data_IF_582009797967
#
_entry.id   IF_582009797967
#
_cell.length_a   1.000
_cell.length_b   1.000
_cell.length_c   1.000
_cell.angle_alpha   90.00
_cell.angle_beta   90.00
_cell.angle_gamma   90.00
#
_symmetry.space_group_name_H-M   'P 1'
#
loop_
_entity.id
_entity.type
_entity.pdbx_description
1 polymer ?
#
# COMPACT_ATOMS: atom_id res chain seq x y z
N UNK A 1 -27.50 68.61 -33.22
CA UNK A 1 -27.26 67.92 -34.64
C UNK A 1 -26.37 66.80 -34.03
N UNK A 2 -26.26 65.61 -34.51
CA UNK A 2 -25.67 64.72 -34.97
C UNK A 2 -25.49 63.78 -33.35
N UNK A 3 -25.92 62.98 -32.99
CA UNK A 3 -26.52 61.60 -33.23
C UNK A 3 -25.65 60.76 -33.07
N UNK A 4 -25.50 60.12 -31.84
CA UNK A 4 -24.60 58.62 -31.32
C UNK A 4 -25.49 57.58 -31.54
N UNK A 5 -25.36 56.61 -32.16
CA UNK A 5 -25.87 55.48 -32.30
C UNK A 5 -24.95 54.62 -31.89
N UNK A 6 -25.93 53.70 -30.69
CA UNK A 6 -25.45 52.88 -29.87
C UNK A 6 -25.67 51.78 -30.16
N UNK A 7 -23.91 50.88 -30.44
CA UNK A 7 -23.84 49.35 -30.99
C UNK A 7 -23.99 48.55 -29.42
N UNK A 8 -25.32 47.61 -29.73
CA UNK A 8 -25.33 47.10 -28.96
C UNK A 8 -24.56 45.39 -29.37
N UNK A 9 -23.67 44.90 -28.32
CA UNK A 9 -22.83 44.00 -28.14
C UNK A 9 -23.27 42.88 -28.15
N UNK A 10 -24.78 42.16 -28.89
CA UNK A 10 -25.05 40.88 -28.08
C UNK A 10 -24.10 39.83 -28.06
N UNK A 11 -24.21 39.38 -26.71
CA UNK A 11 -23.16 37.99 -26.82
C UNK A 11 -24.27 36.72 -26.92
N UNK A 12 -23.32 36.55 -27.91
CA UNK A 12 -23.11 35.09 -28.61
C UNK A 12 -22.53 34.21 -27.83
N UNK A 13 -23.08 33.54 -26.79
CA UNK A 13 -22.49 32.73 -26.04
C UNK A 13 -22.76 31.52 -27.22
N UNK A 14 -22.17 30.49 -27.86
CA UNK A 14 -22.75 29.45 -28.56
C UNK A 14 -23.03 28.44 -27.81
N UNK A 15 -24.28 27.73 -28.79
CA UNK A 15 -24.48 26.05 -28.01
C UNK A 15 -23.58 25.41 -27.95
N UNK A 16 -22.44 25.38 -28.32
CA UNK A 16 -21.16 24.81 -28.31
C UNK A 16 -20.57 24.16 -26.97
N UNK A 17 -20.94 25.32 -25.96
CA UNK A 17 -20.21 25.14 -24.81
C UNK A 17 -21.10 24.42 -24.04
N UNK A 18 -22.37 24.35 -24.05
CA UNK A 18 -23.30 23.91 -23.59
C UNK A 18 -23.79 22.49 -23.85
N UNK A 19 -23.04 21.92 -25.45
CA UNK A 19 -23.54 21.05 -25.74
C UNK A 19 -22.24 19.70 -25.07
N UNK A 20 -21.09 20.35 -24.66
CA UNK A 20 -20.09 19.75 -24.04
C UNK A 20 -20.63 19.70 -22.92
N UNK A 21 -20.49 20.42 -21.64
CA UNK A 21 -21.10 20.74 -20.54
C UNK A 21 -21.79 19.38 -20.43
N UNK A 22 -23.42 19.54 -20.99
CA UNK A 22 -24.27 18.18 -21.31
C UNK A 22 -23.64 17.11 -21.59
N UNK A 23 -22.75 16.81 -22.57
CA UNK A 23 -21.98 15.56 -22.52
C UNK A 23 -21.31 14.77 -21.55
N UNK A 24 -20.51 15.82 -21.17
CA UNK A 24 -19.47 15.50 -19.84
C UNK A 24 -20.48 14.83 -18.66
N UNK A 25 -21.81 15.46 -18.38
CA UNK A 25 -22.51 15.40 -17.60
C UNK A 25 -22.97 13.99 -17.53
N UNK A 26 -23.53 13.62 -18.95
CA UNK A 26 -23.79 12.45 -19.26
C UNK A 26 -23.10 11.46 -19.61
N UNK A 27 -21.82 11.40 -19.48
CA UNK A 27 -20.63 10.44 -19.55
C UNK A 27 -20.18 10.24 -18.18
N UNK A 28 -20.36 11.42 -17.11
CA UNK A 28 -20.16 10.57 -15.92
C UNK A 28 -20.79 10.30 -15.76
N UNK A 29 -22.47 10.36 -15.49
CA UNK A 29 -23.59 9.85 -14.75
C UNK A 29 -23.68 8.51 -15.68
N UNK A 30 -23.26 8.19 -16.51
CA UNK A 30 -23.38 6.63 -17.54
C UNK A 30 -22.13 6.06 -16.91
N UNK A 31 -21.15 6.45 -16.70
CA UNK A 31 -19.56 5.91 -16.07
C UNK A 31 -19.98 5.21 -14.45
N UNK A 32 -21.07 6.45 -13.49
CA UNK A 32 -21.70 6.45 -12.39
C UNK A 32 -22.59 5.22 -12.28
N UNK A 33 -23.36 5.47 -13.13
CA UNK A 33 -24.68 3.97 -13.22
C UNK A 33 -24.04 2.74 -13.58
N UNK A 34 -23.09 2.99 -14.11
CA UNK A 34 -22.19 1.65 -14.69
C UNK A 34 -21.41 1.00 -13.68
N UNK A 35 -20.76 1.99 -13.10
CA UNK A 35 -19.98 1.18 -11.76
C UNK A 35 -20.68 0.54 -11.17
N UNK A 36 -21.62 1.08 -10.42
CA UNK A 36 -23.31 0.20 -9.79
C UNK A 36 -23.02 -1.29 -10.22
N UNK A 37 -22.98 -1.60 -11.45
CA UNK A 37 -23.50 -2.97 -11.84
C UNK A 37 -22.35 -3.45 -11.31
N UNK A 38 -20.71 -3.62 -11.17
CA UNK A 38 -19.77 -4.07 -10.33
C UNK A 38 -20.29 -4.81 -9.20
N UNK A 39 -20.43 -5.77 -8.79
CA UNK A 39 -20.54 -6.30 -7.27
C UNK A 39 -19.66 -6.07 -6.27
N UNK A 40 -19.89 -5.40 -5.04
CA UNK A 40 -18.55 -4.83 -4.19
C UNK A 40 -18.22 -6.44 -3.80
N UNK A 41 -17.04 -6.73 -3.42
CA UNK A 41 -16.39 -7.21 -2.61
C UNK A 41 -17.36 -8.25 -1.37
N UNK A 42 -17.81 -7.25 -0.51
CA UNK A 42 -18.93 -7.69 0.22
C UNK A 42 -19.78 -8.61 -0.04
N UNK A 43 -20.14 -9.10 -1.60
CA UNK A 43 -21.01 -9.34 -2.15
C UNK A 43 -21.21 -11.55 -2.12
N UNK A 44 -19.75 -11.58 -2.31
CA UNK A 44 -18.93 -13.06 -2.28
C UNK A 44 -18.97 -13.45 -0.90
N UNK A 45 -19.29 -12.61 0.41
CA UNK A 45 -19.12 -13.10 1.81
C UNK A 45 -20.46 -12.54 2.27
N UNK A 46 -21.57 -12.87 1.66
CA UNK A 46 -22.78 -12.12 2.50
C UNK A 46 -22.91 -10.83 3.28
N UNK A 47 -22.25 -10.02 3.18
CA UNK A 47 -22.14 -8.84 4.08
C UNK A 47 -21.27 -9.16 5.30
N UNK A 48 -20.15 -10.53 5.54
CA UNK A 48 -19.93 -10.45 7.05
C UNK A 48 -18.96 -11.76 6.33
N UNK A 49 -17.57 -11.80 7.33
CA UNK A 49 -16.82 -12.79 6.87
C UNK A 49 -16.62 -13.26 8.68
N UNK A 50 -16.84 -14.94 8.85
CA UNK A 50 -16.22 -15.64 10.00
C UNK A 50 -14.86 -14.76 10.43
N UNK A 51 -14.76 -14.56 11.71
CA UNK A 51 -13.33 -14.74 12.38
C UNK A 51 -12.52 -16.47 12.08
N UNK A 52 -11.07 -16.25 11.78
CA UNK A 52 -10.68 -17.16 10.78
C UNK A 52 -10.86 -17.90 10.08
N UNK A 53 -12.09 -17.08 8.98
CA UNK A 53 -12.36 -17.71 7.91
C UNK A 53 -11.02 -18.42 6.60
N UNK A 54 -10.68 -19.03 6.41
CA UNK A 54 -9.42 -19.28 5.87
C UNK A 54 -9.31 -18.65 4.28
N UNK A 55 -8.73 -17.91 3.40
CA UNK A 55 -8.43 -16.88 2.07
C UNK A 55 -6.71 -17.79 1.94
N UNK A 56 -7.23 -18.26 0.75
CA UNK A 56 -6.13 -18.67 0.32
C UNK A 56 -5.11 -17.74 -0.23
N UNK A 57 -3.74 -18.09 -0.33
CA UNK A 57 -2.53 -17.32 -1.12
C UNK A 57 -0.98 -18.31 -1.38
N UNK A 58 -0.69 -17.79 -1.87
CA UNK A 58 0.48 -18.60 -2.79
C UNK A 58 1.47 -19.13 -1.38
N UNK A 59 1.21 -19.21 -0.02
CA UNK A 59 2.14 -20.06 0.80
C UNK A 59 0.99 -20.19 1.40
N UNK A 60 0.00 -20.62 1.43
CA UNK A 60 -1.14 -21.26 2.13
C UNK A 60 -2.60 -20.68 2.35
N UNK A 61 -2.79 -20.24 3.85
CA UNK A 61 -4.13 -19.65 3.67
C UNK A 61 -3.63 -18.27 4.92
N UNK A 62 -4.51 -17.22 4.60
CA UNK A 62 -4.25 -15.92 5.79
C UNK A 62 -5.72 -16.56 6.22
N UNK A 63 -5.81 -15.66 7.95
CA UNK A 63 -7.13 -15.41 8.15
C UNK A 63 -6.97 -13.67 9.09
N UNK A 64 -8.33 -13.54 8.55
CA UNK A 64 -8.75 -12.10 9.58
C UNK A 64 -9.56 -12.36 10.90
N UNK A 65 -9.68 -11.93 12.28
CA UNK A 65 -10.04 -11.49 13.24
C UNK A 65 -10.52 -10.13 13.12
N UNK A 66 -11.58 -9.98 13.92
CA UNK A 66 -12.59 -8.90 14.00
C UNK A 66 -12.18 -8.67 15.63
N UNK A 67 -11.53 -7.42 16.72
CA UNK A 67 -11.84 -7.73 17.80
C UNK A 67 -13.01 -6.69 18.21
N UNK A 68 -14.08 -6.59 17.06
CA UNK A 68 -15.44 -6.06 17.11
C UNK A 68 -16.61 -7.11 17.09
N UNK A 69 -15.99 -8.40 16.90
CA UNK A 69 -17.47 -9.21 17.10
C UNK A 69 -16.60 -10.94 16.70
N UNK A 70 -17.56 -11.50 16.52
CA UNK A 70 -17.31 -12.86 16.15
C UNK A 70 -16.81 -12.62 14.44
N UNK A 71 -17.50 -11.97 13.67
CA UNK A 71 -17.14 -11.66 12.19
C UNK A 71 -16.87 -10.47 11.52
N UNK A 72 -16.56 -10.12 10.68
CA UNK A 72 -15.73 -9.03 10.02
C UNK A 72 -16.92 -8.79 9.21
N UNK A 73 -17.49 -7.56 9.99
CA UNK A 73 -18.62 -6.71 9.19
C UNK A 73 -18.09 -6.25 7.79
N UNK A 74 -18.71 -6.34 6.71
CA UNK A 74 -18.42 -5.87 5.22
C UNK A 74 -19.23 -4.36 5.11
N UNK A 75 -20.72 -3.72 5.38
CA UNK A 75 -21.15 -3.62 5.32
C UNK A 75 -21.57 -1.90 5.78
N UNK A 76 -20.67 -1.86 6.85
CA UNK A 76 -20.02 -0.37 6.91
C UNK A 76 -19.23 0.82 6.72
N UNK A 77 -18.95 2.04 6.49
CA UNK A 77 -18.59 3.05 5.83
C UNK A 77 -17.31 2.99 4.73
N UNK A 78 -16.39 2.24 5.68
CA UNK A 78 -15.05 1.63 4.63
C UNK A 78 -15.74 0.65 3.37
N UNK A 79 -17.20 0.24 3.38
CA UNK A 79 -17.75 -0.76 2.08
C UNK A 79 -18.36 -0.05 1.17
N UNK A 80 -18.38 1.24 1.33
CA UNK A 80 -19.81 2.15 0.77
C UNK A 80 -18.83 3.14 0.13
N UNK A 81 -19.10 3.65 -1.30
CA UNK A 81 -18.64 4.75 -2.24
C UNK A 81 -18.89 6.47 -1.79
N UNK A 82 -17.72 6.60 -1.38
CA UNK A 82 -17.43 8.05 -0.60
C UNK A 82 -17.74 9.14 -1.97
N UNK A 83 -17.29 9.25 -2.56
CA UNK A 83 -16.82 10.02 -3.91
C UNK A 83 -17.43 9.52 -5.27
N UNK A 84 -17.03 10.42 -6.23
CA UNK A 84 -17.44 10.97 -7.56
C UNK A 84 -17.12 9.18 -8.72
N UNK A 85 -15.82 9.16 -7.89
CA UNK A 85 -15.38 8.00 -8.45
C UNK A 85 -15.46 6.67 -8.79
N UNK A 86 -16.91 6.47 -8.13
CA UNK A 86 -17.43 4.80 -7.66
C UNK A 86 -16.32 4.04 -6.63
N UNK A 87 -15.26 4.88 -6.19
CA UNK A 87 -14.28 4.17 -5.25
C UNK A 87 -14.95 4.08 -4.07
N UNK A 88 -14.40 3.17 -3.21
CA UNK A 88 -14.32 2.67 -1.61
C UNK A 88 -12.86 2.34 -1.23
N UNK A 89 -12.83 2.29 0.13
CA UNK A 89 -11.77 1.59 0.61
C UNK A 89 -11.37 0.45 0.12
N UNK A 90 -12.92 -0.33 0.51
CA UNK A 90 -12.27 -1.81 -0.51
C UNK A 90 -12.34 -2.01 -1.37
N UNK A 91 -11.94 -0.88 -2.54
CA UNK A 91 -11.98 -1.07 -3.82
C UNK A 91 -10.23 -1.53 -4.37
N UNK A 92 -9.53 -1.18 -3.05
CA UNK A 92 -8.03 -1.29 -3.07
C UNK A 92 -7.37 -2.32 -1.92
N UNK A 93 -8.52 -2.50 -0.88
CA UNK A 93 -7.85 -2.93 0.59
C UNK A 93 -8.96 -4.47 0.60
N UNK A 94 -8.83 -5.17 -0.19
CA UNK A 94 -9.48 -6.88 -0.22
C UNK A 94 -9.00 -7.59 0.78
N UNK A 95 -9.73 -8.67 1.38
CA UNK A 95 -10.16 -9.10 2.49
C UNK A 95 -8.57 -10.61 1.73
N UNK A 96 -8.82 -11.42 0.70
CA UNK A 96 -7.59 -12.01 -0.01
C UNK A 96 -7.08 -11.72 0.08
N UNK A 97 -6.22 -10.37 0.24
CA UNK A 97 -4.93 -9.99 -0.42
C UNK A 97 -4.63 -9.50 1.06
N UNK A 98 -5.16 -10.12 2.20
CA UNK A 98 -4.76 -9.55 3.24
C UNK A 98 -5.12 -8.21 3.84
N UNK A 99 -6.03 -7.35 3.29
CA UNK A 99 -6.50 -6.15 3.22
C UNK A 99 -5.36 -4.99 2.26
N UNK A 100 -4.78 -5.25 1.44
CA UNK A 100 -4.56 -4.80 0.03
C UNK A 100 -5.04 -5.38 -0.90
N UNK A 101 -4.29 -5.27 -1.81
CA UNK A 101 -4.29 -5.63 -3.39
C UNK A 101 -3.13 -6.35 -4.32
N UNK A 102 -3.52 -7.22 -4.98
CA UNK A 102 -2.07 -7.56 -5.67
C UNK A 102 -2.51 -7.66 -7.31
N UNK A 103 -1.32 -7.79 -7.61
CA UNK A 103 -1.77 -7.68 -9.31
C UNK A 103 -2.40 -8.94 -9.63
N UNK A 104 -2.16 -10.22 -9.46
CA UNK A 104 -3.48 -11.30 -9.54
C UNK A 104 -4.80 -10.69 -9.68
N UNK A 105 -4.91 -10.28 -8.56
CA UNK A 105 -6.30 -9.91 -8.45
C UNK A 105 -6.78 -8.42 -9.60
N UNK A 106 -5.92 -7.82 -9.47
CA UNK A 106 -6.01 -6.71 -10.77
C UNK A 106 -6.59 -7.00 -12.40
N UNK A 107 -5.63 -7.76 -12.38
CA UNK A 107 -5.73 -8.64 -13.59
C UNK A 107 -6.96 -9.08 -13.83
N UNK A 108 -7.63 -10.05 -12.63
CA UNK A 108 -8.82 -10.90 -12.88
C UNK A 108 -10.00 -9.45 -13.02
N UNK A 109 -9.79 -8.71 -12.00
CA UNK A 109 -10.76 -7.78 -12.35
C UNK A 109 -10.54 -6.83 -13.94
N UNK A 110 -9.46 -6.93 -14.39
CA UNK A 110 -9.63 -5.99 -15.59
C UNK A 110 -10.11 -7.06 -16.48
N UNK A 111 -9.78 -8.40 -16.47
CA UNK A 111 -10.34 -9.17 -17.46
C UNK A 111 -11.79 -9.19 -17.57
N UNK A 112 -12.06 -9.29 -16.20
CA UNK A 112 -13.69 -9.65 -15.48
C UNK A 112 -14.17 -8.13 -16.36
N UNK A 113 -14.04 -7.46 -16.52
CA UNK A 113 -14.49 -5.80 -16.56
C UNK A 113 -14.71 -4.76 -17.91
N UNK A 114 -13.13 -5.14 -18.55
CA UNK A 114 -12.24 -5.07 -19.57
C UNK A 114 -11.66 -3.27 -19.32
N UNK A 115 -11.28 -3.80 -17.96
CA UNK A 115 -10.33 -2.31 -17.09
C UNK A 115 -11.62 -1.21 -16.75
N UNK A 116 -12.51 -1.27 -16.30
CA UNK A 116 -13.61 -0.43 -16.05
C UNK A 116 -14.24 -0.48 -14.40
N UNK A 117 -13.56 -1.43 -13.92
CA UNK A 117 -13.78 -1.64 -12.48
C UNK A 117 -13.03 -0.61 -11.95
N UNK A 118 -13.88 0.52 -10.81
CA UNK A 118 -13.61 1.27 -10.30
C UNK A 118 -12.07 1.60 -9.97
N UNK A 119 -11.45 0.28 -9.42
CA UNK A 119 -10.06 0.60 -9.25
C UNK A 119 -8.98 1.16 -10.33
N UNK A 120 -9.31 1.00 -11.64
CA UNK A 120 -8.46 1.74 -13.02
C UNK A 120 -9.63 2.63 -13.40
N UNK A 121 -9.04 3.54 -11.83
CA UNK A 121 -9.09 5.08 -12.09
C UNK A 121 -7.78 6.07 -13.23
N UNK A 122 -8.45 6.64 -13.31
CA UNK A 122 -8.12 7.90 -14.70
C UNK A 122 -6.74 8.74 -13.41
N UNK A 123 -6.83 8.56 -12.50
CA UNK A 123 -5.87 8.93 -12.01
C UNK A 123 -4.80 8.50 -11.54
N UNK A 124 -4.63 7.05 -11.68
CA UNK A 124 -3.71 6.07 -11.26
C UNK A 124 -3.11 5.50 -12.65
N UNK A 125 -3.68 5.88 -13.61
CA UNK A 125 -2.95 5.44 -14.75
C UNK A 125 -1.62 6.05 -15.05
N UNK A 126 -0.42 5.16 -15.67
CA UNK A 126 0.73 5.78 -15.92
C UNK A 126 0.99 7.17 -16.39
N UNK A 127 0.30 7.11 -17.35
CA UNK A 127 0.21 9.51 -17.61
C UNK A 127 -1.43 9.43 -17.70
N UNK A 128 -1.69 10.32 -16.48
CA UNK A 128 -3.21 11.10 -17.21
C UNK A 128 -3.46 11.51 -18.37
N UNK A 129 -3.09 11.29 -19.41
CA UNK A 129 -3.37 11.77 -20.89
C UNK A 129 -3.75 10.67 -21.77
N UNK A 130 -3.25 9.47 -21.05
CA UNK A 130 -3.15 8.03 -22.15
C UNK A 130 -4.41 7.94 -22.41
N UNK A 131 -4.90 7.75 -23.60
CA UNK A 131 -6.07 6.71 -24.01
C UNK A 131 -6.49 5.38 -23.03
N UNK A 132 -7.69 5.54 -22.72
CA UNK A 132 -8.72 4.60 -21.90
C UNK A 132 -10.27 4.27 -22.93
N UNK A 133 -9.87 4.61 -24.05
CA UNK A 133 -11.29 4.24 -24.66
C UNK A 133 -11.43 3.24 -25.56
N UNK A 134 -10.63 2.32 -25.46
CA UNK A 134 -9.99 0.73 -25.68
C UNK A 134 -9.82 -0.28 -24.68
N UNK A 135 -10.60 -1.39 -24.79
CA UNK A 135 -9.89 -2.50 -23.83
C UNK A 135 -7.87 -2.51 -23.63
N UNK A 136 -7.29 -2.34 -24.87
CA UNK A 136 -6.11 -2.72 -25.66
C UNK A 136 -5.60 -1.50 -24.88
N UNK A 137 -6.56 -0.07 -25.11
CA UNK A 137 -5.80 1.22 -24.71
C UNK A 137 -5.31 1.28 -22.97
N UNK A 138 -6.48 0.66 -22.46
CA UNK A 138 -6.62 0.96 -20.82
C UNK A 138 -5.93 0.16 -20.30
N UNK A 139 -5.67 -0.93 -20.75
CA UNK A 139 -4.38 -2.02 -20.89
C UNK A 139 -2.92 -1.77 -20.48
N UNK A 140 -2.52 -0.86 -21.62
CA UNK A 140 -1.61 0.10 -21.80
C UNK A 140 -1.68 1.25 -20.51
N UNK A 141 -2.57 1.77 -20.07
CA UNK A 141 -2.63 2.86 -19.43
C UNK A 141 -2.50 2.71 -18.19
N UNK A 142 -2.55 1.28 -17.67
CA UNK A 142 -2.74 0.94 -16.43
C UNK A 142 -1.30 -0.44 -16.09
N UNK A 143 -0.70 -0.18 -16.98
CA UNK A 143 0.34 -1.29 -16.90
C UNK A 143 1.55 -1.15 -15.69
N UNK A 144 1.59 0.15 -15.11
CA UNK A 144 1.87 -0.39 -13.83
C UNK A 144 1.45 -0.68 -12.54
N UNK A 145 -0.43 -0.50 -12.62
CA UNK A 145 -1.29 -1.38 -11.42
C UNK A 145 -1.20 -2.60 -11.83
N UNK A 146 -1.39 -3.02 -13.06
CA UNK A 146 -1.75 -4.66 -13.27
C UNK A 146 -0.20 -5.35 -13.17
N UNK A 147 1.04 -4.87 -13.46
CA UNK A 147 2.20 -5.46 -12.94
C UNK A 147 2.77 -5.29 -11.77
N UNK A 148 2.47 -4.41 -11.00
CA UNK A 148 2.97 -4.23 -9.84
C UNK A 148 2.11 -3.82 -8.65
N UNK A 149 1.02 -4.05 -9.04
CA UNK A 149 0.33 -2.82 -8.04
C UNK A 149 -0.23 -2.13 -7.29
N UNK A 150 0.86 -0.94 -7.87
CA UNK A 150 1.21 -0.24 -7.65
C UNK A 150 0.58 1.20 -8.07
N UNK A 151 -0.19 2.02 -7.28
CA UNK A 151 -0.72 3.34 -7.70
C UNK A 151 0.33 4.45 -7.95
N UNK A 152 -0.54 5.27 -8.94
CA UNK A 152 0.24 6.45 -8.86
C UNK A 152 -0.17 7.39 -7.65
N UNK A 153 0.87 7.86 -7.21
CA UNK A 153 0.97 9.04 -6.08
C UNK A 153 1.73 10.57 -6.13
N UNK A 154 1.53 11.56 -5.97
CA UNK A 154 3.07 12.66 -5.65
C UNK A 154 2.15 13.77 -6.13
N UNK A 155 2.52 14.95 -6.18
CA UNK A 155 2.15 16.44 -6.48
C UNK A 155 3.58 16.94 -6.70
N UNK A 156 3.46 18.15 -6.36
CA UNK A 156 4.00 19.71 -6.33
C UNK A 156 5.56 19.07 -5.34
N UNK A 157 6.66 19.34 -5.77
CA UNK A 157 7.56 19.03 -4.75
C UNK A 157 7.46 20.10 -3.57
N UNK A 158 7.92 19.93 -2.28
CA UNK A 158 7.59 20.62 -0.68
C UNK A 158 8.31 22.23 -1.28
N UNK A 159 7.16 22.73 -0.84
CA UNK A 159 8.06 24.24 -0.73
C UNK A 159 9.17 24.41 0.25
N UNK A 160 9.86 25.56 0.12
CA UNK A 160 11.01 25.23 1.09
C UNK A 160 12.11 24.40 1.57
N UNK A 161 11.99 23.23 0.83
CA UNK A 161 12.75 22.02 0.86
C UNK A 161 14.21 22.72 1.13
N UNK A 162 15.07 21.77 2.01
CA UNK A 162 16.62 22.00 1.45
C UNK A 162 16.93 21.39 0.49
N UNK A 163 16.73 20.78 -0.55
CA UNK A 163 16.87 20.29 -1.91
C UNK A 163 15.64 20.46 -2.78
N UNK A 164 16.37 20.64 -4.34
CA UNK A 164 15.77 20.70 -5.44
C UNK A 164 15.71 19.36 -6.08
N UNK A 165 14.52 19.37 -7.27
CA UNK A 165 14.82 18.77 -8.60
C UNK A 165 15.56 19.43 -9.62
N UNK A 166 16.62 18.75 -9.96
CA UNK A 166 17.40 19.54 -11.38
C UNK A 166 16.93 18.46 -12.28
N UNK A 167 16.78 17.55 -12.43
CA UNK A 167 16.30 16.53 -13.69
C UNK A 167 15.60 15.84 -13.08
N UNK A 168 15.12 14.89 -14.42
CA UNK A 168 13.78 13.73 -14.37
C UNK A 168 13.95 13.19 -15.54
N UNK A 169 13.96 11.51 -14.87
CA UNK A 169 13.96 10.79 -16.22
C UNK A 169 12.99 10.05 -15.69
N UNK A 170 11.26 10.05 -16.80
CA UNK A 170 10.42 9.29 -16.27
C UNK A 170 10.22 8.53 -17.66
N UNK A 171 9.86 6.89 -17.47
CA UNK A 171 9.63 6.51 -18.79
C UNK A 171 7.78 6.87 -19.15
N UNK A 172 7.43 7.23 -18.21
CA UNK A 172 5.86 7.58 -18.66
C UNK A 172 5.54 8.74 -19.11
N UNK A 173 6.34 9.87 -18.78
CA UNK A 173 6.57 11.11 -19.82
C UNK A 173 5.48 11.97 -18.23
N UNK A 174 5.08 11.81 -17.62
CA UNK A 174 4.28 12.85 -17.08
C UNK A 174 5.00 13.46 -15.45
N UNK A 175 5.99 12.93 -15.14
CA UNK A 175 6.78 13.64 -13.98
C UNK A 175 7.64 14.61 -14.73
N UNK A 176 7.68 15.88 -14.09
CA UNK A 176 8.82 16.66 -13.79
C UNK A 176 9.82 17.25 -12.53
N UNK A 177 10.59 18.16 -12.80
CA UNK A 177 10.68 18.85 -11.86
C UNK A 177 10.02 19.60 -11.20
N UNK A 178 8.88 20.09 -11.72
CA UNK A 178 8.34 20.50 -10.72
C UNK A 178 6.78 19.60 -10.27
N UNK A 179 6.51 18.14 -10.62
CA UNK A 179 5.28 16.82 -10.05
C UNK A 179 6.24 15.89 -9.78
N UNK A 180 6.30 15.21 -8.57
CA UNK A 180 6.64 14.20 -8.47
C UNK A 180 5.63 13.46 -8.51
N UNK A 181 6.03 11.98 -9.36
CA UNK A 181 5.13 11.01 -9.16
C UNK A 181 5.83 9.51 -8.10
N UNK A 182 5.36 9.34 -7.46
CA UNK A 182 5.95 7.69 -6.47
C UNK A 182 4.87 6.75 -6.75
N UNK A 183 4.94 5.85 -6.79
CA UNK A 183 4.58 4.56 -7.30
C UNK A 183 4.45 3.69 -6.70
N UNK A 184 3.64 3.29 -5.71
CA UNK A 184 3.49 2.89 -4.25
C UNK A 184 2.49 2.14 -4.13
N UNK A 185 2.86 0.66 -3.73
CA UNK A 185 1.53 -0.56 -3.12
C UNK A 185 0.50 -0.11 -2.24
N UNK A 186 -0.57 -0.42 -2.35
CA UNK A 186 -1.66 0.00 -1.63
C UNK A 186 -0.87 -1.14 -0.15
N UNK A 187 -0.91 -0.21 0.98
CA UNK A 187 -0.39 -0.40 2.37
C UNK A 187 -1.75 -1.65 3.08
N UNK A 188 -1.17 -2.52 3.52
CA UNK A 188 -2.39 -3.22 4.37
C UNK A 188 -3.08 -2.30 5.45
N UNK A 189 -4.34 -2.85 5.36
CA UNK A 189 -5.35 -2.16 6.74
C UNK A 189 -5.53 -2.82 7.89
N UNK A 190 -4.37 -3.56 8.52
CA UNK A 190 -4.28 -4.63 9.38
C UNK A 190 -3.00 -4.42 10.50
N UNK A 191 -4.12 -4.97 11.92
CA UNK A 191 -2.86 -5.11 13.19
C UNK A 191 -2.20 -3.56 13.50
N UNK A 192 -3.33 -2.62 13.27
CA UNK A 192 -2.82 -1.57 13.72
C UNK A 192 -2.32 -1.47 15.04
N UNK A 193 -3.41 -1.82 16.18
CA UNK A 193 -3.44 -1.79 17.17
C UNK A 193 -1.78 -2.25 17.84
N UNK A 194 -0.92 -3.25 16.97
CA UNK A 194 0.08 -3.64 17.30
C UNK A 194 1.31 -3.13 16.46
N UNK A 195 0.99 -2.39 15.81
CA UNK A 195 1.89 -1.60 14.86
C UNK A 195 2.86 -0.52 15.47
N UNK A 196 3.43 0.56 14.23
CA UNK A 196 3.85 2.10 14.57
C UNK A 196 2.49 3.11 14.75
N UNK A 197 2.72 3.89 15.00
CA UNK A 197 2.08 5.38 14.93
C UNK A 197 1.88 5.67 13.74
N UNK A 198 2.75 5.42 12.80
CA UNK A 198 3.07 6.10 11.13
C UNK A 198 2.33 4.91 10.53
N UNK A 199 1.34 5.63 9.03
CA UNK A 199 0.52 5.11 8.79
C UNK A 199 0.69 4.85 6.91
N UNK A 200 1.31 5.97 6.67
CA UNK A 200 1.85 5.87 5.28
C UNK A 200 3.16 5.30 5.15
N UNK A 201 3.34 5.06 3.62
CA UNK A 201 5.07 4.44 3.86
C UNK A 201 5.95 5.92 3.95
N UNK A 202 5.56 7.16 3.61
CA UNK A 202 6.12 8.31 3.58
C UNK A 202 6.12 9.57 5.24
N UNK A 203 4.97 8.36 6.10
CA UNK A 203 4.59 9.43 7.19
C UNK A 203 3.70 11.11 7.04
N UNK A 204 3.22 10.88 5.21
CA UNK A 204 2.57 11.94 5.45
C UNK A 204 1.56 11.72 5.67
N UNK A 205 0.34 11.04 6.79
CA UNK A 205 -0.30 11.77 7.31
C UNK A 205 -0.23 11.45 8.98
N UNK A 206 1.35 11.55 9.58
CA UNK A 206 1.63 11.93 11.05
C UNK A 206 1.40 12.43 11.57
N UNK A 207 0.37 13.29 12.01
CA UNK A 207 0.17 14.54 12.81
C UNK A 207 0.91 14.93 14.30
N UNK A 208 1.60 13.94 14.38
CA UNK A 208 2.70 13.89 16.11
C UNK A 208 1.47 13.59 16.97
N UNK A 209 0.16 12.77 17.21
CA UNK A 209 -0.73 12.74 18.15
C UNK A 209 -1.02 11.20 18.12
N UNK A 210 0.12 10.41 17.79
CA UNK A 210 -0.85 9.06 17.97
C UNK A 210 -1.50 8.32 16.58
N UNK A 211 -1.39 7.67 16.74
CA UNK A 211 -2.07 6.05 15.23
C UNK A 211 -3.25 6.62 14.88
N UNK A 212 -4.42 6.47 15.74
CA UNK A 212 -5.59 7.10 15.91
C UNK A 212 -5.48 8.48 15.03
N UNK A 213 -5.09 9.54 15.37
CA UNK A 213 -4.95 10.69 14.87
C UNK A 213 -4.65 10.73 13.08
N UNK A 214 -3.25 10.06 13.12
CA UNK A 214 -3.00 9.78 12.20
C UNK A 214 -3.92 9.15 10.59
N UNK A 215 -4.64 7.57 11.61
CA UNK A 215 -5.58 7.46 10.97
C UNK A 215 -6.33 8.43 10.06
N UNK A 216 -7.63 9.21 11.07
CA UNK A 216 -8.04 10.19 10.78
C UNK A 216 -8.05 10.82 10.37
N UNK A 217 -6.44 11.49 10.03
CA UNK A 217 -5.97 12.59 9.02
C UNK A 217 -5.89 12.22 7.64
N UNK A 218 -5.24 10.19 7.98
CA UNK A 218 -5.28 9.80 6.25
C UNK A 218 -6.89 9.35 5.95
N UNK A 219 -7.67 8.97 6.33
CA UNK A 219 -9.08 8.59 6.26
C UNK A 219 -9.55 10.02 5.77
N UNK A 220 -9.46 11.02 6.18
CA UNK A 220 -10.01 12.60 5.47
C UNK A 220 -9.17 12.82 3.86
N UNK A 221 -7.85 12.48 3.98
CA UNK A 221 -7.73 12.50 3.37
C UNK A 221 -8.18 11.82 1.85
N UNK A 222 -7.99 10.40 1.90
CA UNK A 222 -8.34 9.83 1.09
C UNK A 222 -10.10 9.73 0.47
N UNK A 223 -10.70 10.44 1.32
CA UNK A 223 -12.02 10.62 0.88
C UNK A 223 -12.03 11.92 0.02
N UNK A 224 -11.37 12.54 0.31
CA UNK A 224 -11.59 13.99 -0.40
C UNK A 224 -10.58 14.36 -1.55
N UNK A 225 -9.38 13.33 -1.68
CA UNK A 225 -7.96 13.19 -2.45
C UNK A 225 -8.23 11.82 -4.06
N UNK A 226 -7.87 10.79 -3.28
CA UNK A 226 -7.86 9.67 -4.33
C UNK A 226 -9.70 9.26 -4.20
N UNK A 227 -10.49 9.25 -3.70
CA UNK A 227 -11.74 8.88 -3.42
C UNK A 227 -12.61 9.85 -4.36
N UNK A 228 -12.09 10.95 -4.19
CA UNK A 228 -12.99 12.55 -4.87
C UNK A 228 -14.35 12.82 -4.27
N UNK A 229 -14.18 12.64 -3.05
CA UNK A 229 -15.50 13.06 -2.66
C UNK A 229 -15.54 14.59 -1.81
N UNK A 230 -16.70 14.88 -1.39
CA UNK A 230 -16.70 16.19 -0.30
C UNK A 230 -16.32 15.67 1.10
N UNK A 231 -15.80 16.87 1.86
CA UNK A 231 -15.46 16.29 3.34
C UNK A 231 -16.65 15.27 3.79
N UNK A 232 -16.19 14.32 4.85
CA UNK A 232 -16.75 13.41 5.16
C UNK A 232 -17.48 13.75 6.99
N UNK A 233 -18.27 14.25 7.57
CA UNK A 233 -18.60 14.04 9.13
C UNK A 233 -17.85 12.76 9.42
N UNK A 234 -17.59 13.79 11.18
CA UNK A 234 -16.43 12.72 12.12
C UNK A 234 -17.49 11.33 12.23
N UNK A 235 -18.43 10.99 12.11
CA UNK A 235 -19.32 9.73 12.37
C UNK A 235 -18.48 8.71 11.50
N UNK A 236 -18.71 9.15 9.74
CA UNK A 236 -18.08 8.66 9.15
C UNK A 236 -16.75 7.68 9.48
N UNK A 237 -15.86 8.75 8.98
CA UNK A 237 -14.38 8.72 9.44
C UNK A 237 -14.05 7.96 10.44
N UNK A 238 -15.00 7.85 11.61
CA UNK A 238 -14.32 7.52 12.65
C UNK A 238 -15.45 5.82 12.79
N UNK A 239 -15.94 5.36 11.79
CA UNK A 239 -16.59 4.31 11.37
C UNK A 239 -15.52 3.55 10.62
N UNK A 240 -15.07 4.18 9.82
CA UNK A 240 -13.48 3.43 8.95
C UNK A 240 -12.74 3.35 10.02
N UNK A 241 -12.41 4.15 10.44
CA UNK A 241 -10.88 3.91 11.67
C UNK A 241 -11.36 2.71 12.37
N UNK A 242 -12.27 2.97 13.24
CA UNK A 242 -12.86 1.93 14.10
C UNK A 242 -12.42 0.32 13.34
N UNK A 243 -13.28 -0.01 12.30
CA UNK A 243 -12.76 -0.89 11.51
C UNK A 243 -11.76 -1.09 11.09
N UNK A 244 -10.69 -0.08 10.50
CA UNK A 244 -9.21 -0.72 10.09
C UNK A 244 -8.75 -0.79 11.42
N UNK A 245 -8.97 -0.41 12.74
CA UNK A 245 -8.01 -0.51 14.06
C UNK A 245 -8.73 -2.07 14.22
N UNK A 246 -9.89 -2.42 13.89
CA UNK A 246 -10.29 -4.11 14.56
C UNK A 246 -9.47 -5.15 13.79
N UNK A 247 -8.89 -4.77 13.17
CA UNK A 247 -8.68 -5.82 11.75
C UNK A 247 -7.21 -6.18 12.27
N UNK A 248 -7.22 -7.88 13.00
CA UNK A 248 -5.75 -8.82 13.15
C UNK A 248 -6.07 -9.85 11.75
N UNK A 249 -4.92 -9.61 11.09
CA UNK A 249 -4.32 -10.38 10.05
C UNK A 249 -3.31 -11.13 9.99
N UNK A 250 -3.03 -12.39 10.16
CA UNK A 250 -1.88 -13.16 9.83
C UNK A 250 -2.29 -14.66 8.75
N UNK A 251 -0.98 -15.42 8.53
CA UNK A 251 -0.71 -16.16 8.27
C UNK A 251 -1.56 -17.49 9.12
N UNK A 252 -2.35 -18.40 8.58
CA UNK A 252 -2.60 -19.74 9.56
C UNK A 252 -2.36 -20.72 9.14
N UNK A 253 -2.08 -20.84 7.95
CA UNK A 253 -2.12 -22.29 7.68
C UNK A 253 -0.94 -22.38 6.26
N UNK A 254 0.42 -23.15 6.56
CA UNK A 254 1.30 -23.63 4.93
C UNK A 254 1.45 -24.60 4.91
N UNK A 255 1.60 -25.37 3.85
CA UNK A 255 1.43 -26.47 3.45
C UNK A 255 2.49 -27.19 3.94
N UNK A 256 1.95 -28.22 4.18
CA UNK A 256 3.12 -29.74 5.34
C UNK A 256 3.33 -28.92 6.38
N UNK A 257 2.94 -27.93 6.68
CA UNK A 257 3.29 -27.50 8.17
C UNK A 257 1.87 -27.55 8.93
N UNK A 258 0.85 -27.48 8.38
CA UNK A 258 -0.96 -27.43 9.02
C UNK A 258 -0.75 -26.27 9.60
N UNK A 259 -1.49 -25.72 10.73
CA UNK A 259 -1.50 -24.82 11.43
C UNK A 259 -0.92 -24.26 12.62
N UNK A 260 -0.47 -22.97 12.31
CA UNK A 260 0.35 -21.95 12.81
C UNK A 260 0.36 -21.73 14.26
N UNK A 261 -1.05 -22.08 14.57
CA UNK A 261 -1.59 -21.62 16.12
C UNK A 261 -1.59 -22.78 16.70
N UNK A 262 -0.76 -23.95 16.84
CA UNK A 262 -1.13 -25.26 17.15
C UNK A 262 0.15 -26.04 17.83
N UNK A 263 0.08 -27.14 18.59
CA UNK A 263 1.25 -27.23 19.37
C UNK A 263 2.80 -26.45 19.64
N UNK A 264 1.60 -25.25 20.61
CA UNK A 264 2.80 -24.42 21.58
C UNK A 264 3.07 -23.26 20.66
N UNK A 265 2.86 -23.42 19.36
CA UNK A 265 3.47 -21.58 18.26
C UNK A 265 2.25 -20.95 18.56
N UNK A 266 2.76 -19.62 18.38
CA UNK A 266 1.65 -18.62 18.63
C UNK A 266 1.07 -18.15 17.64
N UNK A 267 1.47 -18.66 16.00
CA UNK A 267 0.95 -17.83 14.92
C UNK A 267 -0.12 -17.71 14.71
N UNK A 268 -0.95 -16.94 13.58
CA UNK A 268 -2.61 -17.04 13.03
C UNK A 268 -2.92 -15.32 13.69
N UNK A 269 -3.75 -15.03 13.20
CA UNK A 269 -4.33 -13.73 13.46
C UNK A 269 -5.02 -14.03 14.82
N UNK A 270 -5.83 -15.25 15.56
CA UNK A 270 -6.24 -15.48 17.09
C UNK A 270 -5.49 -14.96 17.91
N UNK A 271 -3.81 -15.39 18.09
CA UNK A 271 -2.83 -15.40 19.10
C UNK A 271 -2.69 -13.66 18.63
N UNK A 272 -2.54 -12.67 18.34
CA UNK A 272 -2.53 -11.37 17.88
C UNK A 272 -4.24 -10.57 18.70
N UNK A 273 -4.82 -11.26 19.28
CA UNK A 273 -5.83 -10.29 19.80
C UNK A 273 -5.99 -10.61 21.58
N UNK A 274 -4.38 -11.36 21.99
CA UNK A 274 -3.76 -11.27 23.27
C UNK A 274 -2.95 -10.40 23.14
N UNK A 275 -2.27 -10.07 22.30
CA UNK A 275 -1.04 -9.56 22.07
C UNK A 275 -0.94 -8.36 22.45
N UNK A 276 0.19 -7.52 23.19
CA UNK A 276 0.27 -6.29 23.21
C UNK A 276 1.73 -5.61 22.37
N UNK A 277 1.59 -4.51 21.92
CA UNK A 277 2.89 -3.75 21.65
C UNK A 277 3.85 -3.92 22.33
N UNK A 278 5.30 -4.91 21.80
CA UNK A 278 6.26 -4.96 22.90
C UNK A 278 7.46 -4.99 22.00
N UNK A 279 8.82 -3.85 22.17
CA UNK A 279 9.51 -4.51 21.89
C UNK A 279 10.57 -5.72 21.55
N UNK A 280 10.83 -5.96 20.69
CA UNK A 280 11.95 -7.35 20.52
C UNK A 280 11.94 -8.02 19.17
N UNK A 281 12.35 -9.64 19.17
CA UNK A 281 12.22 -10.10 18.23
C UNK A 281 11.06 -11.02 18.36
N UNK A 282 10.84 -11.60 17.32
CA UNK A 282 9.81 -12.56 17.33
C UNK A 282 9.85 -14.27 17.88
N UNK A 283 8.62 -14.71 18.96
CA UNK A 283 8.66 -15.48 19.74
C UNK A 283 7.77 -16.63 19.36
N UNK A 284 6.89 -16.35 18.04
CA UNK A 284 6.03 -17.22 17.39
C UNK A 284 5.80 -19.20 17.56
N UNK A 285 7.59 -18.98 17.46
CA UNK A 285 7.55 -20.67 16.60
C UNK A 285 8.76 -21.51 17.68
N UNK A 286 8.82 -20.64 18.91
CA UNK A 286 9.77 -21.24 19.70
C UNK A 286 9.15 -22.34 20.34
N UNK A 287 8.15 -23.09 20.35
CA UNK A 287 7.57 -24.47 20.56
C UNK A 287 8.10 -25.44 19.20
N UNK A 288 8.62 -25.00 18.28
CA UNK A 288 9.03 -26.03 17.18
C UNK A 288 10.48 -25.88 17.24
N UNK A 289 11.26 -25.27 17.80
CA UNK A 289 12.56 -25.87 17.87
C UNK A 289 12.64 -26.90 17.68
N UNK A 290 12.11 -27.86 18.11
CA UNK A 290 12.66 -29.50 18.36
C UNK A 290 11.87 -29.94 17.74
N UNK A 291 10.21 -29.70 16.61
CA UNK A 291 9.80 -30.19 16.67
C UNK A 291 10.09 -31.33 14.96
N UNK A 292 9.07 -32.64 15.35
CA UNK A 292 9.30 -33.91 14.53
C UNK A 292 8.78 -33.51 13.20
N UNK A 293 8.23 -32.44 12.55
CA UNK A 293 7.84 -31.86 11.49
C UNK A 293 8.97 -31.02 11.03
N UNK A 294 9.79 -31.92 9.95
CA UNK A 294 11.19 -30.66 9.63
C UNK A 294 10.78 -29.20 9.12
N UNK A 295 9.31 -29.36 8.41
CA UNK A 295 8.80 -27.65 7.92
C UNK A 295 8.49 -26.45 9.33
N UNK A 296 7.93 -27.71 10.45
CA UNK A 296 8.24 -26.84 11.76
C UNK A 296 9.43 -26.37 12.33
N UNK A 297 10.09 -27.04 12.16
CA UNK A 297 11.59 -26.92 12.72
C UNK A 297 12.14 -26.04 11.82
N UNK A 298 12.21 -26.02 10.16
CA UNK A 298 12.17 -24.72 9.89
C UNK A 298 11.94 -23.45 9.96
N UNK A 299 10.61 -23.44 10.22
CA UNK A 299 10.38 -22.21 10.60
C UNK A 299 10.46 -21.53 11.85
N UNK A 300 11.06 -22.11 12.88
CA UNK A 300 11.76 -21.76 13.89
C UNK A 300 12.90 -21.56 13.92
N UNK A 301 13.73 -21.99 13.20
CA UNK A 301 15.15 -21.67 12.59
C UNK A 301 15.39 -20.63 12.33
N UNK A 302 14.49 -20.51 11.10
CA UNK A 302 14.17 -19.11 10.28
C UNK A 302 13.90 -18.03 11.04
N UNK A 303 12.80 -17.91 12.16
CA UNK A 303 12.49 -16.95 13.03
C UNK A 303 13.97 -16.58 13.85
N UNK A 304 14.63 -17.41 14.52
CA UNK A 304 16.04 -17.45 15.17
C UNK A 304 16.66 -16.53 13.79
N UNK A 305 16.97 -16.98 12.77
CA UNK A 305 17.80 -16.04 11.51
C UNK A 305 17.59 -14.72 11.75
N UNK A 306 16.05 -14.49 12.07
CA UNK A 306 15.55 -13.67 11.63
C UNK A 306 15.83 -12.64 12.80
N UNK A 307 15.85 -12.80 13.92
CA UNK A 307 16.34 -12.55 15.42
C UNK A 307 17.50 -12.22 15.78
N UNK A 308 18.32 -12.99 15.11
CA UNK A 308 19.53 -12.94 15.50
C UNK A 308 20.49 -11.82 14.92
N UNK A 309 21.36 -11.99 15.25
CA UNK A 309 23.20 -10.77 15.06
C UNK A 309 23.98 -11.69 13.83
N UNK A 310 23.25 -12.12 12.50
CA UNK A 310 24.50 -12.75 12.05
C UNK A 310 25.74 -12.74 12.01
N UNK A 311 26.41 -13.37 11.27
CA UNK A 311 28.14 -13.20 10.83
C UNK A 311 28.47 -12.02 9.73
N UNK A 312 27.80 -10.96 9.31
CA UNK A 312 27.86 -9.73 9.47
C UNK A 312 27.49 -8.83 10.31
N UNK A 313 27.47 -8.92 11.49
CA UNK A 313 26.67 -8.04 12.43
C UNK A 313 25.68 -7.10 12.41
N UNK A 314 24.93 -7.74 11.35
CA UNK A 314 23.16 -6.73 11.04
C UNK A 314 22.32 -8.34 11.86
N UNK A 315 20.77 -7.64 12.23
CA UNK A 315 20.23 -8.22 12.42
C UNK A 315 18.70 -7.21 11.76
N UNK A 316 17.63 -8.29 11.39
CA UNK A 316 16.03 -7.59 10.79
C UNK A 316 15.68 -6.66 12.14
N UNK A 317 15.72 -7.35 13.33
CA UNK A 317 14.90 -6.47 14.11
C UNK A 317 15.63 -5.34 14.74
N UNK A 318 16.58 -4.76 14.05
CA UNK A 318 17.06 -3.28 14.41
C UNK A 318 16.10 -2.47 13.65
N UNK A 319 15.49 -2.91 12.23
CA UNK A 319 14.32 -1.82 11.57
C UNK A 319 13.05 -2.90 12.42
N UNK A 320 12.88 -4.33 12.23
CA UNK A 320 11.55 -4.77 12.54
C UNK A 320 11.58 -5.14 13.98
N UNK A 321 11.51 -4.28 14.87
CA UNK A 321 11.77 -4.42 16.68
C UNK A 321 10.25 -4.73 16.86
N UNK A 322 9.43 -4.47 16.72
CA UNK A 322 8.14 -4.84 17.55
C UNK A 322 7.53 -6.67 17.16
N UNK A 323 8.04 -7.36 18.35
CA UNK A 323 7.99 -8.09 18.79
C UNK A 323 6.74 -9.53 17.65
N UNK A 324 5.79 -8.33 18.16
CA UNK A 324 4.36 -9.14 17.41
C UNK A 324 3.94 -9.18 15.79
N UNK A 325 4.43 -8.15 15.59
CA UNK A 325 3.82 -7.40 14.02
C UNK A 325 5.05 -7.31 12.72
N UNK A 326 6.66 -6.81 13.33
CA UNK A 326 7.72 -6.56 12.99
C UNK A 326 7.68 -5.15 12.06
N UNK A 327 6.92 -4.61 12.47
CA UNK A 327 7.08 -3.00 12.53
C UNK A 327 8.08 -2.24 13.49
N UNK A 328 8.40 -1.03 13.32
CA UNK A 328 9.61 -0.04 14.00
C UNK A 328 8.46 0.47 14.80
N UNK A 329 9.14 0.31 16.30
CA UNK A 329 7.92 0.59 17.72
C UNK A 329 8.12 2.03 17.85
N UNK A 330 9.83 3.01 17.34
CA UNK A 330 9.67 3.92 17.71
C UNK A 330 9.25 5.12 16.76
N UNK A 331 8.33 4.45 15.70
CA UNK A 331 8.39 4.86 14.27
C UNK A 331 9.43 5.73 13.47
N UNK A 332 10.79 5.32 13.36
CA UNK A 332 11.78 4.95 12.87
C UNK A 332 11.24 5.23 11.21
N UNK A 333 11.54 5.64 10.11
CA UNK A 333 11.80 5.40 9.02
C UNK A 333 12.89 5.37 8.45
N UNK A 334 13.05 4.27 7.69
CA UNK A 334 14.76 3.58 7.33
C UNK A 334 14.98 4.10 5.64
N UNK A 335 15.84 4.54 5.20
CA UNK A 335 16.42 4.47 4.17
C UNK A 335 16.88 2.86 3.53
N UNK A 336 16.28 2.27 2.98
CA UNK A 336 16.53 0.81 2.77
C UNK A 336 17.17 0.53 1.36
N UNK A 337 17.23 1.47 0.71
CA UNK A 337 17.69 1.44 -0.60
C UNK A 337 16.79 1.33 -1.83
N UNK A 338 15.57 0.59 -1.19
CA UNK A 338 14.07 0.56 -2.50
C UNK A 338 14.14 1.55 -3.40
N UNK A 339 14.62 2.77 -3.25
CA UNK A 339 14.26 3.87 -3.91
C UNK A 339 15.27 4.76 -4.88
N UNK A 340 16.71 3.85 -4.27
CA UNK A 340 18.09 4.69 -4.84
C UNK A 340 17.64 3.99 -6.40
N UNK A 341 19.10 4.69 -7.06
CA UNK A 341 19.14 4.41 -8.63
C UNK A 341 19.32 3.08 -8.84
N UNK A 342 20.27 2.26 -8.45
CA UNK A 342 20.47 0.66 -8.26
C UNK A 342 19.71 0.16 -8.39
N UNK A 343 18.84 0.43 -7.68
CA UNK A 343 17.55 -0.52 -7.43
C UNK A 343 16.34 -0.05 -8.53
N UNK A 344 16.32 0.82 -9.34
CA UNK A 344 15.60 1.59 -10.48
C UNK A 344 15.25 0.05 -11.27
N UNK A 345 13.94 -0.26 -11.62
CA UNK A 345 13.60 -0.81 -12.69
C UNK A 345 13.06 0.17 -13.60
N UNK A 346 13.15 -0.19 -15.33
CA UNK A 346 13.38 0.52 -16.50
C UNK A 346 12.17 1.50 -16.35
N UNK A 347 11.00 1.23 -15.96
CA UNK A 347 9.25 1.32 -15.32
C UNK A 347 9.08 2.14 -14.36
N UNK A 348 9.99 2.75 -13.69
CA UNK A 348 10.40 3.82 -12.54
C UNK A 348 11.00 5.35 -13.06
N UNK A 349 10.24 6.35 -12.51
CA UNK A 349 11.19 7.40 -13.02
C UNK A 349 12.50 7.49 -11.51
N UNK A 350 13.70 8.45 -12.32
CA UNK A 350 14.31 8.37 -11.31
C UNK A 350 14.84 10.08 -11.36
N UNK A 351 14.87 10.46 -10.44
CA UNK A 351 14.61 12.09 -10.13
C UNK A 351 16.09 12.32 -9.55
N UNK A 352 16.44 13.64 -9.98
CA UNK A 352 17.90 13.90 -9.56
C UNK A 352 17.78 15.15 -8.80
N UNK A 353 17.89 15.00 -7.26
CA UNK A 353 17.79 15.97 -6.22
C UNK A 353 19.15 16.71 -5.86
N UNK A 354 19.11 17.67 -5.92
CA UNK A 354 20.48 18.67 -5.27
C UNK A 354 19.93 19.21 -4.35
N UNK A 355 20.93 19.12 -2.67
CA UNK A 355 21.03 19.27 -1.80
C UNK A 355 21.93 21.16 -2.03
N UNK A 356 20.63 22.27 -1.82
CA UNK A 356 20.65 23.40 -1.94
C UNK A 356 21.94 24.49 -0.95
N UNK A 357 22.10 23.52 0.10
CA UNK A 357 23.66 24.19 1.00
C UNK A 357 24.82 23.66 0.65
N UNK A 358 24.96 22.12 0.17
CA UNK A 358 25.71 21.94 0.11
C UNK A 358 26.63 21.50 -1.45
N UNK A 359 25.47 21.33 -2.79
CA UNK A 359 25.56 21.33 -3.65
C UNK A 359 25.55 19.50 -4.29
N UNK A 360 25.39 18.93 -3.10
CA UNK A 360 25.38 17.53 -3.04
C UNK A 360 24.53 16.61 -4.40
N UNK A 361 24.52 15.84 -4.91
CA UNK A 361 23.61 15.33 -5.77
C UNK A 361 22.91 13.74 -5.33
N UNK A 362 21.98 13.60 -5.23
CA UNK A 362 21.57 12.15 -5.29
C UNK A 362 20.29 11.84 -5.95
N UNK A 363 20.23 10.78 -6.32
CA UNK A 363 19.53 9.54 -7.45
C UNK A 363 18.32 8.94 -6.99
N UNK A 364 16.89 9.22 -6.82
CA UNK A 364 16.06 8.24 -6.37
C UNK A 364 14.56 8.38 -7.18
N UNK A 365 14.36 7.21 -6.67
CA UNK A 365 12.76 6.70 -7.85
C UNK A 365 11.58 7.35 -7.17
N UNK A 366 12.00 7.70 -5.74
CA UNK A 366 10.75 7.92 -4.73
C UNK A 366 11.16 8.86 -3.37
N UNK A 367 11.09 9.73 -3.42
CA UNK A 367 11.59 10.93 -2.40
C UNK A 367 11.40 10.60 -0.75
N UNK A 368 10.26 9.12 -1.06
CA UNK A 368 9.74 9.13 0.38
C UNK A 368 9.08 10.40 1.69
N UNK A 369 10.03 9.49 2.46
CA UNK A 369 10.01 10.84 3.69
C UNK A 369 9.98 12.30 3.47
N UNK A 370 11.44 12.31 2.56
CA UNK A 370 11.87 13.88 2.53
C UNK A 370 11.00 14.47 1.43
N UNK A 371 9.98 14.11 0.81
CA UNK A 371 9.04 15.09 0.46
C UNK A 371 7.37 15.64 1.35
N UNK A 372 7.95 15.26 2.80
CA UNK A 372 6.98 15.38 3.38
C UNK A 372 7.70 16.58 4.67
N UNK A 373 8.51 16.50 5.13
CA UNK A 373 9.37 17.22 5.86
C UNK A 373 10.34 18.29 4.91
N UNK A 374 10.84 18.42 3.79
CA UNK A 374 11.71 18.67 3.40
C UNK A 374 13.11 18.69 3.42
N UNK A 375 13.46 18.04 4.55
CA UNK A 375 15.07 17.82 5.07
C UNK A 375 15.53 16.40 3.77
N UNK A 376 16.87 16.95 3.79
CA UNK A 376 17.90 16.47 2.98
C UNK A 376 18.00 14.87 3.28
N UNK A 377 18.16 14.72 4.06
CA UNK A 377 18.38 13.27 5.08
C UNK A 377 17.31 12.23 5.24
N UNK A 378 16.13 12.83 4.88
CA UNK A 378 14.94 12.01 5.07
C UNK A 378 14.54 11.90 3.39
N UNK A 379 15.22 12.37 2.38
CA UNK A 379 15.25 11.51 1.16
C UNK A 379 15.54 9.86 1.50
N UNK A 380 14.20 9.42 0.17
CA UNK A 380 14.46 8.06 0.55
C UNK A 380 14.05 7.03 1.56
N UNK A 381 13.86 7.60 2.97
CA UNK A 381 13.32 7.13 3.79
C UNK A 381 11.92 6.66 3.92
N UNK A 382 11.79 5.29 4.22
CA UNK A 382 9.95 4.80 4.43
C UNK A 382 9.84 3.97 5.67
N UNK A 383 8.80 4.08 6.04
CA UNK A 383 8.57 3.32 6.93
C UNK A 383 8.41 1.79 6.84
N UNK A 384 8.46 0.89 8.15
CA UNK A 384 8.92 -0.46 7.88
C UNK A 384 7.20 -0.53 8.02
N UNK A 385 6.94 -1.47 7.32
CA UNK A 385 5.84 -1.99 6.96
C UNK A 385 5.29 -3.69 8.25
N UNK A 386 3.67 -3.68 8.81
CA UNK A 386 3.88 -4.95 9.30
C UNK A 386 4.48 -6.02 8.29
N UNK A 387 4.78 -7.28 8.75
CA UNK A 387 5.34 -8.35 8.05
C UNK A 387 4.22 -9.33 8.53
N UNK A 388 3.24 -9.17 8.93
CA UNK A 388 1.72 -10.20 9.34
C UNK A 388 1.46 -10.45 7.89
N UNK A 389 1.14 -11.54 7.31
CA UNK A 389 0.13 -12.21 6.19
C UNK A 389 1.17 -11.55 5.41
N UNK A 390 2.53 -11.56 4.99
CA UNK A 390 3.20 -11.35 3.96
C UNK A 390 3.00 -12.19 2.51
N UNK A 391 2.82 -13.53 3.07
CA UNK A 391 2.58 -14.70 1.90
C UNK A 391 1.27 -13.82 0.70
N UNK A 392 0.55 -13.79 1.12
CA UNK A 392 -1.02 -12.95 0.47
C UNK A 392 -0.62 -11.66 -0.38
N UNK A 393 0.79 -11.25 -0.06
CA UNK A 393 0.68 -9.46 -0.37
C UNK A 393 1.90 -9.20 -1.10
N UNK A 394 2.00 -10.62 -1.80
CA UNK A 394 3.13 -10.01 -3.10
C UNK A 394 2.59 -9.36 -4.33
N UNK A 395 3.38 -8.05 -4.96
CA UNK A 395 5.03 -7.90 -4.75
C UNK A 395 5.22 -7.10 -3.49
N UNK A 396 6.54 -6.99 -2.66
CA UNK A 396 7.00 -6.67 -1.89
C UNK A 396 7.79 -4.92 -2.18
N UNK A 397 8.51 -4.24 -0.69
CA UNK A 397 8.32 -2.87 -1.02
C UNK A 397 7.34 -2.04 -1.05
N UNK A 398 8.05 -0.66 -1.47
CA UNK A 398 6.73 0.32 -1.50
C UNK A 398 6.28 0.69 -2.93
N UNK A 399 7.33 0.10 -3.77
CA UNK A 399 7.25 0.43 -5.37
C UNK A 399 7.17 -1.30 -5.71
N UNK A 400 7.02 -2.41 -5.35
CA UNK A 400 6.56 -3.53 -5.85
C UNK A 400 8.06 -4.16 -6.51
N UNK A 401 9.49 -3.62 -6.50
CA UNK A 401 10.27 -4.15 -6.59
C UNK A 401 10.58 -5.66 -6.89
N UNK A 402 10.22 -6.38 -5.50
CA UNK A 402 10.47 -7.39 -5.28
C UNK A 402 9.59 -8.67 -5.33
N UNK A 403 9.33 -9.66 -6.15
CA UNK A 403 8.68 -10.32 -6.47
C UNK A 403 8.75 -11.08 -5.65
N UNK A 404 9.06 -11.48 -4.68
CA UNK A 404 8.95 -12.61 -4.23
C UNK A 404 9.19 -12.40 -2.78
N UNK A 405 9.83 -13.36 -1.61
CA UNK A 405 10.64 -13.37 -0.33
C UNK A 405 12.10 -13.21 -0.35
N UNK A 406 12.30 -14.73 -1.38
CA UNK A 406 13.82 -14.74 -1.63
C UNK A 406 14.13 -13.50 -2.23
N UNK A 407 13.47 -12.59 -3.51
CA UNK A 407 14.02 -10.81 -3.44
C UNK A 407 14.09 -10.43 -2.51
N UNK A 408 13.11 -10.13 -1.52
CA UNK A 408 13.45 -9.63 -0.78
C UNK A 408 14.73 -9.79 0.40
N UNK A 409 14.55 -10.63 0.68
CA UNK A 409 16.11 -11.36 1.28
C UNK A 409 17.51 -11.26 0.62
N UNK A 410 17.27 -11.68 -0.79
CA UNK A 410 18.54 -11.04 -1.77
C UNK A 410 18.57 -9.61 -1.64
N UNK A 411 17.85 -8.57 -1.26
CA UNK A 411 17.62 -7.13 -1.50
C UNK A 411 18.73 -6.99 -0.25
N UNK A 412 18.36 -7.23 0.34
CA UNK A 412 18.91 -7.10 1.94
C UNK A 412 20.73 -7.37 2.02
N UNK A 413 20.42 -8.54 1.38
CA UNK A 413 22.05 -9.19 1.17
C UNK A 413 22.99 -8.18 0.02
N UNK A 414 22.43 -7.79 -0.94
CA UNK A 414 22.91 -7.06 -1.71
C UNK A 414 23.13 -5.29 -1.40
N UNK A 415 22.18 -4.46 -0.55
CA UNK A 415 22.82 -3.08 -0.79
C UNK A 415 23.43 -3.11 1.10
N UNK A 416 22.93 -4.46 2.12
CA UNK A 416 23.13 -3.77 3.16
C UNK A 416 24.61 -5.19 4.09
N UNK A 417 24.82 -5.87 2.88
CA UNK A 417 25.96 -6.65 3.39
C UNK A 417 25.44 -7.77 4.46
N UNK A 418 24.27 -8.55 4.61
CA UNK A 418 24.03 -9.22 4.70
C UNK A 418 24.59 -10.65 4.26
N UNK A 419 24.94 -11.51 5.15
CA UNK A 419 25.51 -12.60 4.54
C UNK A 419 24.77 -13.91 5.38
N UNK A 420 23.82 -14.70 4.39
CA UNK A 420 23.19 -16.06 4.75
C UNK A 420 23.77 -17.07 4.13
N UNK A 421 23.60 -18.05 4.73
CA UNK A 421 24.11 -19.53 4.00
C UNK A 421 22.98 -20.09 2.99
N UNK A 422 22.82 -20.29 2.16
CA UNK A 422 21.49 -20.92 1.42
C UNK A 422 20.74 -21.59 2.30
N UNK A 423 20.44 -22.07 3.09
CA UNK A 423 19.88 -22.87 4.14
C UNK A 423 19.41 -21.69 4.78
N UNK A 424 19.99 -20.87 5.79
CA UNK A 424 19.93 -19.96 6.36
C UNK A 424 18.68 -18.98 5.69
N UNK A 425 18.89 -18.57 4.38
CA UNK A 425 18.28 -18.17 3.57
C UNK A 425 16.85 -18.79 3.87
N UNK A 426 17.11 -20.03 2.89
CA UNK A 426 15.75 -21.03 2.77
C UNK A 426 14.83 -21.02 4.41
N UNK A 427 15.42 -20.94 5.13
CA UNK A 427 14.95 -20.98 7.09
C UNK A 427 14.16 -19.50 6.91
N UNK A 428 15.27 -18.62 6.61
CA UNK A 428 14.39 -16.95 6.80
C UNK A 428 13.25 -16.93 5.99
N UNK A 429 13.15 -17.49 4.64
CA UNK A 429 11.98 -17.17 3.80
C UNK A 429 10.63 -18.00 3.90
N UNK A 430 11.06 -19.53 4.88
CA UNK A 430 10.21 -20.13 5.43
C UNK A 430 9.66 -19.59 6.34
N UNK A 431 10.00 -18.62 7.39
CA UNK A 431 9.61 -17.99 8.61
C UNK A 431 9.01 -16.76 7.81
N UNK A 432 9.08 -16.31 7.06
CA UNK A 432 8.49 -14.78 6.51
C UNK A 432 7.27 -15.26 5.85
N UNK A 433 7.06 -16.43 4.91
CA UNK A 433 5.94 -16.97 4.47
C UNK A 433 5.06 -17.83 6.06
N UNK A 434 5.27 -17.57 6.88
CA UNK A 434 4.60 -18.30 8.08
C UNK A 434 3.62 -17.05 9.39
N UNK A 435 4.26 -15.67 8.31
CA UNK A 435 4.25 -14.71 9.53
C UNK A 435 2.90 -13.86 8.72
#
# INVERSE_FOLDING_TARGET
MKGFSSWSLGLRIGAAGAVVALLGLAWGAAYYLRSKSVAPTSSKYQGSIPNNHLMRNPGGEAATVSTQGSSVNLTGKYFQVHGTNGQSCATCHIPEAAWSITPGTLQRLFDETGGRHPVFNPLDADNPSMDISTKEARRAAYSMLLSRGVFRRGGAPRPNSEWELIAVDDPHGFASVNQLVHWRRSMPTINFALGSATVNWDAGSNVGKGQRAALINLTNRLLTGALQGPPAPPEVINDIVDFESSLLTAQLTVPGVGRLDSDGARGGPQALSTMTKVEGGFDLFDAWTNDANPKRAQIARGQEVFNSINVSHKSCIVCHNSANNGTNIDNTLFDIRTASAEARTPDLPLYTFRNKRTGEVLKLTDAGLGNITGLWDDLGRFKTPTLRALAARAPYFHNGIAATLEDVVRHYENHFGFIFKDEERADLVAFLNAL
#
